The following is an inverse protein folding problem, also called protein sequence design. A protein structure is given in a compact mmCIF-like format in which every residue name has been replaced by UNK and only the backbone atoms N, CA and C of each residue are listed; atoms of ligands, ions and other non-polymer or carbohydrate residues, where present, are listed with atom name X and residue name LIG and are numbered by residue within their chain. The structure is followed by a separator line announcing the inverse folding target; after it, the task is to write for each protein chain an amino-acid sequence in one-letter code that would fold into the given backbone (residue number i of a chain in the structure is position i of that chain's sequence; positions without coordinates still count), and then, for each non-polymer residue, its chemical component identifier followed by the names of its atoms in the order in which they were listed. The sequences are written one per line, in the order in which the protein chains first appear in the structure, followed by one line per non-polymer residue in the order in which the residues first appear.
data_IF_636819886076
#
_entry.id   IF_636819886076
#
_cell.length_a   1.000
_cell.length_b   1.000
_cell.length_c   1.000
_cell.angle_alpha   90.00
_cell.angle_beta   90.00
_cell.angle_gamma   90.00
#
_symmetry.space_group_name_H-M   'P 1'
#
loop_
_entity.id
_entity.type
_entity.pdbx_description
1 polymer ?
#
# COMPACT_ATOMS: atom_id res chain seq x y z
N UNK A 1 8.59 5.81 -3.74
CA UNK A 1 8.05 4.59 -4.71
C UNK A 1 6.39 4.51 -3.63
N UNK A 2 5.48 4.02 -4.50
CA UNK A 2 4.10 4.12 -3.78
C UNK A 2 4.20 2.45 -4.01
N UNK A 3 3.13 1.68 -3.32
CA UNK A 3 2.53 0.46 -3.05
C UNK A 3 2.49 -0.05 -4.44
N UNK A 4 1.76 0.68 -5.54
CA UNK A 4 1.01 0.04 -6.44
C UNK A 4 2.29 0.39 -7.34
N UNK A 5 3.11 0.53 -6.87
CA UNK A 5 4.46 0.29 -8.33
C UNK A 5 5.47 -0.82 -7.85
N UNK A 6 5.15 -1.72 -6.78
CA UNK A 6 5.58 -2.86 -6.33
C UNK A 6 5.49 -3.95 -7.65
N UNK A 7 6.11 -4.61 -7.68
CA UNK A 7 6.45 -5.58 -8.33
C UNK A 7 5.66 -7.23 -7.24
N UNK A 8 5.12 -8.01 -8.41
CA UNK A 8 4.94 -9.11 -7.64
C UNK A 8 5.61 -9.45 -7.15
N UNK A 9 5.53 -9.85 -5.36
CA UNK A 9 6.64 -11.20 -4.90
C UNK A 9 7.64 -10.05 -3.92
N UNK A 10 7.79 -8.98 -4.65
CA UNK A 10 8.77 -8.17 -4.45
C UNK A 10 8.40 -7.48 -2.90
N UNK A 11 9.07 -7.33 -1.87
CA UNK A 11 9.08 -6.92 -0.71
C UNK A 11 9.58 -5.58 -0.48
N UNK A 12 9.14 -4.61 0.33
CA UNK A 12 9.17 -3.72 1.10
C UNK A 12 8.79 -3.21 2.21
N UNK A 13 9.04 -2.08 2.65
CA UNK A 13 8.72 -1.33 4.01
C UNK A 13 7.60 -0.38 3.83
N UNK A 14 6.58 0.03 4.18
CA UNK A 14 6.05 0.87 4.51
C UNK A 14 7.16 1.71 5.28
N UNK A 15 6.70 3.22 4.63
CA UNK A 15 7.29 4.63 5.32
C UNK A 15 6.16 5.42 5.85
N UNK A 16 5.10 5.56 5.14
CA UNK A 16 3.84 5.92 5.08
C UNK A 16 2.45 5.89 4.25
N UNK A 17 1.43 6.12 5.22
CA UNK A 17 0.37 6.19 4.37
C UNK A 17 -0.16 8.30 3.97
N UNK A 18 -0.38 8.28 2.82
CA UNK A 18 -0.97 9.90 2.64
C UNK A 18 -2.21 9.92 2.44
N UNK A 19 -2.05 10.98 3.71
CA UNK A 19 -4.04 11.87 3.91
C UNK A 19 -3.93 12.69 2.76
N UNK A 20 -4.94 12.71 1.80
CA UNK A 20 -5.58 13.74 0.97
C UNK A 20 -6.94 14.43 1.20
N UNK A 21 -6.34 15.90 1.99
CA UNK A 21 -7.72 16.44 2.18
C UNK A 21 -8.38 17.51 1.22
N UNK A 22 -9.07 17.40 0.79
CA UNK A 22 -9.89 17.49 -0.26
C UNK A 22 -11.28 18.40 0.04
N UNK A 23 -11.43 19.46 -0.37
CA UNK A 23 -12.56 20.22 -0.09
C UNK A 23 -12.70 20.74 1.21
N UNK A 24 -14.05 20.01 1.98
CA UNK A 24 -14.30 20.23 3.19
C UNK A 24 -13.76 19.24 4.20
N UNK A 25 -13.40 18.09 3.50
CA UNK A 25 -13.16 17.06 3.70
C UNK A 25 -12.35 17.49 5.32
N UNK A 26 -12.21 16.94 5.84
CA UNK A 26 -11.31 17.03 7.45
C UNK A 26 -10.48 15.74 7.87
N UNK A 27 -10.57 14.60 7.02
CA UNK A 27 -9.49 13.52 7.38
C UNK A 27 -10.13 12.64 5.87
N UNK A 28 -9.02 11.86 5.77
CA UNK A 28 -9.17 11.05 4.16
C UNK A 28 -9.58 9.57 5.07
N UNK A 29 -10.40 9.37 5.03
CA UNK A 29 -11.17 7.82 5.38
C UNK A 29 -10.18 6.63 4.44
N UNK A 30 -9.96 6.87 3.67
CA UNK A 30 -9.41 5.80 3.19
C UNK A 30 -8.33 5.39 3.58
N UNK A 31 -7.03 6.92 3.41
CA UNK A 31 -5.81 6.48 4.58
C UNK A 31 -6.19 6.00 5.73
N UNK A 32 -7.24 6.60 6.54
CA UNK A 32 -6.92 6.40 7.93
C UNK A 32 -7.48 4.67 7.98
N UNK A 33 -8.55 4.06 7.01
CA UNK A 33 -8.54 2.75 6.93
C UNK A 33 -7.95 1.68 6.60
N UNK A 34 -6.49 2.21 5.92
CA UNK A 34 -5.48 1.66 5.56
C UNK A 34 -4.55 1.51 6.60
N UNK A 35 -4.15 2.36 7.85
CA UNK A 35 -3.84 2.77 8.88
C UNK A 35 -4.17 1.42 10.03
N UNK A 36 -5.64 1.61 9.99
CA UNK A 36 -6.34 0.61 10.84
C UNK A 36 -6.29 -0.61 10.38
N UNK A 37 -6.02 -1.02 9.46
CA UNK A 37 -5.87 -2.74 8.80
C UNK A 37 -4.07 -2.99 8.86
N UNK A 38 -3.41 -1.99 9.45
CA UNK A 38 -2.19 -2.41 8.96
C UNK A 38 -0.98 -1.90 8.65
N UNK A 39 -1.35 -1.12 7.74
CA UNK A 39 -0.27 -0.42 6.82
C UNK A 39 0.10 0.75 7.89
N UNK A 40 1.39 0.70 8.22
CA UNK A 40 2.43 1.72 8.91
C UNK A 40 3.04 1.63 9.26
N UNK A 41 4.08 2.88 9.10
CA UNK A 41 5.60 2.71 8.70
C UNK A 41 6.53 1.81 9.74
N UNK A 42 7.05 1.43 9.03
CA UNK A 42 8.19 0.32 9.54
C UNK A 42 7.56 -1.74 9.18
N UNK A 43 5.92 -1.38 8.75
CA UNK A 43 5.23 -2.79 8.75
C UNK A 43 6.06 -2.95 7.20
N UNK A 44 6.54 -4.61 7.47
CA UNK A 44 6.81 -5.03 5.75
C UNK A 44 5.63 -5.38 4.83
N UNK A 45 5.46 -5.29 3.70
CA UNK A 45 4.26 -5.73 2.92
C UNK A 45 5.03 -6.45 1.69
N UNK A 46 4.56 -7.33 1.19
CA UNK A 46 4.44 -8.15 -0.26
C UNK A 46 3.60 -7.69 -1.35
N UNK A 47 3.78 -7.98 -2.51
CA UNK A 47 2.42 -7.80 -3.45
C UNK A 47 2.55 -9.42 -3.87
N UNK A 48 1.38 -10.40 -3.54
CA UNK A 48 1.47 -11.43 -3.78
C UNK A 48 0.84 -11.58 -5.39
N UNK A 49 0.14 -11.29 -5.70
CA UNK A 49 -0.23 -10.85 -7.04
C UNK A 49 -0.71 -9.94 -7.61
N UNK A 50 -1.12 -9.24 -8.73
CA UNK A 50 -2.15 -8.26 -9.20
C UNK A 50 -3.31 -8.74 -10.13
N UNK A 51 -4.33 -8.19 -9.87
CA UNK A 51 -5.19 -9.10 -10.57
C UNK A 51 -5.43 -8.56 -12.00
N UNK A 52 -6.49 -9.34 -12.79
CA UNK A 52 -5.99 -9.58 -14.64
C UNK A 52 -6.49 -8.21 -14.96
N UNK A 53 -7.34 -7.16 -14.48
CA UNK A 53 -7.81 -6.08 -15.03
C UNK A 53 -6.65 -4.96 -14.66
N UNK A 54 -5.52 -4.32 -15.78
CA UNK A 54 -4.99 -4.06 -15.78
C UNK A 54 -3.68 -3.78 -14.07
N UNK A 55 -3.99 -4.97 -14.00
CA UNK A 55 -2.98 -5.38 -12.12
C UNK A 55 -4.10 -4.65 -10.88
N UNK A 56 -5.32 -5.03 -11.36
CA UNK A 56 -6.38 -4.44 -10.09
C UNK A 56 -7.52 -5.37 -9.96
N UNK A 57 -7.42 -5.95 -8.94
CA UNK A 57 -7.38 -5.61 -7.73
C UNK A 57 -5.47 -5.86 -7.25
N UNK A 58 -5.08 -5.31 -6.57
CA UNK A 58 -3.54 -6.09 -5.75
C UNK A 58 -3.92 -6.94 -4.55
N UNK A 59 -3.43 -7.91 -4.30
CA UNK A 59 -3.67 -9.05 -3.23
C UNK A 59 -1.85 -8.72 -2.65
N UNK A 60 -2.01 -8.06 -1.70
CA UNK A 60 -0.78 -7.86 -0.55
C UNK A 60 -0.89 -8.45 0.84
N UNK A 61 0.50 -8.98 1.20
CA UNK A 61 -0.16 -9.52 2.83
C UNK A 61 1.10 -7.89 3.55
N UNK A 62 0.43 -8.25 4.49
CA UNK A 62 0.87 -6.90 5.53
C UNK A 62 0.88 -7.89 6.75
N UNK A 63 2.44 -7.79 7.08
CA UNK A 63 2.37 -9.18 8.47
C UNK A 63 1.89 -10.39 8.39
N UNK A 64 1.01 -10.87 8.85
CA UNK A 64 0.12 -12.06 8.99
C UNK A 64 -0.96 -12.14 7.76
N UNK A 65 -1.25 -10.76 7.76
CA UNK A 65 -2.59 -10.71 6.81
C UNK A 65 -2.74 -9.82 5.42
N UNK A 66 -3.80 -10.87 4.73
CA UNK A 66 -3.46 -10.44 3.32
C UNK A 66 -4.91 -9.46 3.10
N UNK A 67 -4.93 -8.41 2.41
CA UNK A 67 -5.91 -7.84 1.85
C UNK A 67 -5.46 -7.45 0.41
N UNK A 68 -6.98 -7.43 -0.29
CA UNK A 68 -7.18 -6.94 -1.79
C UNK A 68 -7.13 -5.43 -1.78
N UNK A 69 -6.26 -4.75 -2.33
CA UNK A 69 -6.42 -2.98 -2.04
C UNK A 69 -6.57 -2.74 -3.85
N UNK A 70 -7.26 -1.60 -3.68
CA UNK A 70 -7.18 -1.19 -5.11
C UNK A 70 -6.57 -0.45 -5.46
N UNK A 71 -6.01 -0.55 -7.20
CA UNK A 71 -5.11 0.72 -6.97
C UNK A 71 -4.50 1.87 -6.87
N UNK A 72 -5.86 2.61 -6.25
CA UNK A 72 -6.05 3.78 -6.07
C UNK A 72 -5.80 3.94 -4.68
N UNK A 73 -5.73 2.69 -3.74
CA UNK A 73 -5.54 2.93 -2.39
C UNK A 73 -4.02 2.24 -2.39
N UNK A 74 -3.84 1.72 -3.20
CA UNK A 74 -2.40 1.44 -3.09
C UNK A 74 -1.30 2.49 -3.49
N UNK A 75 -1.92 3.94 -4.22
CA UNK A 75 -0.46 4.89 -4.22
C UNK A 75 -0.96 6.17 -2.93
N UNK A 76 -1.71 5.80 -2.34
CA UNK A 76 -1.84 6.27 -0.56
C UNK A 76 -0.72 5.73 -0.45
N UNK A 77 0.33 4.66 -0.30
CA UNK A 77 1.19 4.47 0.52
C UNK A 77 2.59 4.16 -0.15
N UNK A 78 3.38 4.86 0.23
CA UNK A 78 4.77 5.18 0.09
C UNK A 78 5.90 3.98 1.10
N UNK A 79 6.38 3.45 0.09
CA UNK A 79 7.18 2.58 0.54
C UNK A 79 8.89 2.57 0.02
N UNK A 80 9.70 1.99 1.11
CA UNK A 80 10.75 1.88 0.42
C UNK A 80 10.94 -0.36 0.21
N UNK A 81 11.69 -0.03 -1.04
CA UNK A 81 11.94 -1.44 -1.28
C UNK A 81 13.16 -1.97 -0.73
N UNK A 82 12.56 -2.88 0.22
CA UNK A 82 13.73 -4.15 0.99
C UNK A 82 14.98 -4.44 -0.18
N UNK A 83 16.12 -4.42 0.37
CA UNK A 83 17.33 -4.88 0.48
C UNK A 83 17.95 -4.02 -1.29
N UNK A 84 17.12 -3.05 -1.69
CA UNK A 84 17.19 -2.23 -2.58
C UNK A 84 18.41 -1.78 -3.18
N UNK A 85 19.41 -2.03 -4.29
CA UNK A 85 20.55 -1.40 -4.11
C UNK A 85 20.66 0.09 -4.24
N UNK A 86 22.43 0.33 -3.87
CA UNK A 86 22.50 1.31 -3.32
C UNK A 86 23.39 2.17 -4.52
#
# INVERSE_FOLDING_TARGET
MRLSDLKVKQTAIINKVNHTLDGEAQTDLVASRLETLGFVAGTKVQVITKGIFGGDPILIQVGFTRFALRKVEAEKIEIQVEGAPR
#
